data_IF_664135800194
#
_entry.id   IF_664135800194
#
_cell.length_a   1.000
_cell.length_b   1.000
_cell.length_c   1.000
_cell.angle_alpha   90.00
_cell.angle_beta   90.00
_cell.angle_gamma   90.00
#
_symmetry.space_group_name_H-M   'P 1'
#
loop_
_entity.id
_entity.type
_entity.pdbx_description
1 polymer ?
#
# COMPACT_ATOMS: atom_id res chain seq x y z
N UNK A 1 -18.89 -7.56 12.32
CA UNK A 1 -18.91 -7.10 10.74
C UNK A 1 -17.45 -8.10 9.80
N UNK A 2 -17.99 -7.96 8.78
CA UNK A 2 -17.13 -8.29 7.79
C UNK A 2 -15.80 -7.00 7.61
N UNK A 3 -14.91 -7.76 6.98
CA UNK A 3 -13.33 -6.87 6.72
C UNK A 3 -13.90 -5.94 5.57
N UNK A 4 -14.96 -6.99 4.47
CA UNK A 4 -15.43 -5.89 3.28
C UNK A 4 -16.28 -4.78 3.24
N UNK A 5 -16.81 -5.01 4.45
CA UNK A 5 -18.32 -3.87 5.06
C UNK A 5 -17.05 -2.72 5.43
N UNK A 6 -16.24 -3.41 6.14
CA UNK A 6 -15.52 -2.24 7.18
C UNK A 6 -14.68 -1.12 5.76
N UNK A 7 -14.08 -2.05 4.82
CA UNK A 7 -13.51 -1.19 3.54
C UNK A 7 -14.41 -0.42 2.99
N UNK A 8 -15.72 -1.11 2.72
CA UNK A 8 -16.51 0.07 2.28
C UNK A 8 -17.40 0.98 2.92
N UNK A 9 -17.39 0.85 4.31
CA UNK A 9 -18.29 1.32 4.81
C UNK A 9 -16.86 3.35 5.11
N UNK A 10 -15.49 2.94 4.85
CA UNK A 10 -14.50 3.94 5.07
C UNK A 10 -14.67 4.14 3.36
N UNK A 11 -14.73 4.06 2.59
CA UNK A 11 -15.37 4.21 1.09
C UNK A 11 -16.15 5.21 1.24
N UNK A 12 -17.57 4.95 1.76
CA UNK A 12 -18.92 5.62 1.95
C UNK A 12 -18.65 7.15 2.57
N UNK A 13 -17.73 6.68 3.67
CA UNK A 13 -17.36 8.32 3.93
C UNK A 13 -16.64 9.22 3.44
N UNK A 14 -15.65 8.53 2.76
CA UNK A 14 -14.71 9.54 1.98
C UNK A 14 -15.63 9.92 0.62
N UNK A 15 -16.55 9.09 -0.07
CA UNK A 15 -17.41 9.50 -1.30
C UNK A 15 -18.46 10.44 -0.58
N UNK A 16 -18.88 10.52 0.77
CA UNK A 16 -19.95 11.48 1.24
C UNK A 16 -19.32 13.48 1.73
N UNK A 17 -17.77 12.73 1.55
CA UNK A 17 -16.99 14.20 1.94
C UNK A 17 -16.14 14.82 0.83
N UNK A 18 -16.25 14.12 -0.84
CA UNK A 18 -15.70 14.44 -1.88
C UNK A 18 -15.90 16.66 -1.68
N UNK A 19 -16.65 16.64 -1.67
CA UNK A 19 -17.10 18.17 -1.63
C UNK A 19 -16.36 18.68 -0.47
N UNK A 20 -15.75 18.94 0.39
CA UNK A 20 -15.03 19.01 1.52
C UNK A 20 -13.97 18.57 2.23
N UNK A 21 -13.74 18.84 3.46
CA UNK A 21 -12.15 17.95 4.15
C UNK A 21 -12.45 16.83 4.55
N UNK A 22 -11.60 15.62 4.11
CA UNK A 22 -11.66 13.95 4.02
C UNK A 22 -10.63 14.22 5.61
N UNK A 23 -10.90 14.09 6.76
CA UNK A 23 -10.78 13.07 7.59
C UNK A 23 -9.93 11.28 7.48
N UNK A 24 -8.52 11.41 7.01
CA UNK A 24 -8.32 10.15 7.02
C UNK A 24 -8.16 9.18 7.86
N UNK A 25 -7.84 9.85 9.61
CA UNK A 25 -8.30 8.67 10.89
C UNK A 25 -9.70 8.83 10.89
N UNK A 26 -10.98 9.56 10.38
CA UNK A 26 -12.17 8.36 10.77
C UNK A 26 -12.43 8.12 9.30
N UNK A 27 -11.82 7.85 8.25
CA UNK A 27 -11.81 6.83 7.23
C UNK A 27 -11.12 5.41 7.50
N UNK A 28 -9.98 5.62 8.02
CA UNK A 28 -9.00 4.54 8.51
C UNK A 28 -10.35 3.91 10.00
N UNK A 29 -10.34 4.43 10.70
CA UNK A 29 -11.06 4.15 11.78
C UNK A 29 -12.57 3.22 11.49
N UNK A 30 -12.72 3.42 10.47
CA UNK A 30 -14.13 2.59 10.20
C UNK A 30 -13.78 1.48 9.44
N UNK A 31 -12.57 1.12 8.87
CA UNK A 31 -11.82 0.13 8.30
C UNK A 31 -11.13 -0.71 8.65
N UNK A 32 -11.39 0.08 10.80
CA UNK A 32 -10.60 -0.47 11.66
C UNK A 32 -9.20 -1.11 11.71
N UNK A 33 -8.86 -0.24 11.32
CA UNK A 33 -6.68 -0.18 10.96
C UNK A 33 -6.13 1.50 10.89
N UNK A 34 -4.98 1.00 11.06
CA UNK A 34 -4.79 2.99 10.94
C UNK A 34 -4.37 3.54 9.53
N UNK A 35 -4.21 4.76 9.31
CA UNK A 35 -4.06 5.43 8.22
C UNK A 35 -3.44 4.81 7.01
N UNK A 36 -2.39 5.17 8.04
CA UNK A 36 -1.36 4.30 6.86
C UNK A 36 -1.78 2.34 5.97
N UNK A 37 -2.33 2.15 6.98
CA UNK A 37 -2.83 0.72 6.39
C UNK A 37 -4.02 0.82 5.22
N UNK A 38 -5.15 1.78 5.88
CA UNK A 38 -6.13 1.58 5.09
C UNK A 38 -5.59 2.40 3.16
N UNK A 39 -4.86 3.09 3.21
CA UNK A 39 -3.75 3.61 1.93
C UNK A 39 -3.31 2.65 1.29
N UNK A 40 -2.94 1.91 1.98
CA UNK A 40 -1.85 1.07 1.25
C UNK A 40 -2.59 -0.31 0.93
N UNK A 41 -3.64 -0.94 1.48
CA UNK A 41 -4.47 -1.78 1.59
C UNK A 41 -5.52 -1.36 0.28
N UNK A 42 -5.88 0.11 0.29
CA UNK A 42 -6.46 0.93 -0.63
C UNK A 42 -5.83 0.75 -2.08
N UNK A 43 -4.61 0.71 -1.65
CA UNK A 43 -3.49 0.90 -3.42
C UNK A 43 -3.26 -0.36 -3.77
N UNK A 44 -3.32 -1.14 -3.14
CA UNK A 44 -2.82 -2.77 -3.30
C UNK A 44 -4.26 -3.17 -4.11
N UNK A 45 -5.30 -2.73 -3.47
CA UNK A 45 -6.98 -3.64 -4.22
C UNK A 45 -7.19 -2.86 -5.67
N UNK A 46 -6.94 -1.59 -5.33
CA UNK A 46 -7.31 -0.48 -6.21
C UNK A 46 -7.10 -0.18 -7.58
N UNK A 47 -5.45 -0.92 -7.58
CA UNK A 47 -4.42 -0.51 -8.91
C UNK A 47 -4.23 1.24 -8.32
N UNK A 48 -4.41 2.13 -7.47
CA UNK A 48 -4.25 3.56 -7.24
C UNK A 48 -4.40 3.90 -5.78
N UNK A 49 -3.15 5.14 -5.60
CA UNK A 49 -3.21 5.59 -4.49
C UNK A 49 -4.63 6.33 -4.33
N UNK A 50 -5.16 5.83 -2.71
CA UNK A 50 -6.61 6.55 -2.41
C UNK A 50 -6.45 8.46 -2.39
N UNK A 51 -5.46 8.73 -2.44
CA UNK A 51 -5.43 10.43 -3.34
C UNK A 51 -5.58 11.30 -4.06
N UNK A 52 -4.77 9.69 -5.19
CA UNK A 52 -5.11 9.91 -6.31
C UNK A 52 -7.20 9.45 -6.72
N UNK A 53 -7.59 8.72 -6.09
CA UNK A 53 -8.93 8.12 -6.39
C UNK A 53 -9.87 9.52 -5.90
N UNK A 54 -9.35 10.08 -5.18
CA UNK A 54 -9.82 11.45 -4.46
C UNK A 54 -9.98 12.69 -5.95
N UNK A 55 -8.62 12.35 -5.67
CA UNK A 55 -8.68 13.55 -6.57
C UNK A 55 -9.25 13.40 -8.11
N UNK A 56 -9.47 12.47 -8.25
CA UNK A 56 -10.34 11.69 -10.09
C UNK A 56 -11.41 12.10 -9.92
N UNK A 57 -11.97 11.46 -8.71
CA UNK A 57 -13.83 11.65 -7.93
C UNK A 57 -13.85 12.98 -8.10
N UNK A 58 -13.35 13.69 -6.95
CA UNK A 58 -13.51 15.56 -7.45
C UNK A 58 -13.59 15.74 -8.23
N UNK A 59 -12.69 15.67 -9.19
CA UNK A 59 -13.02 16.08 -10.74
C UNK A 59 -13.79 15.94 -11.90
N UNK A 60 -14.08 14.42 -11.26
CA UNK A 60 -15.63 13.64 -12.30
C UNK A 60 -16.79 14.51 -11.39
N UNK A 61 -17.20 14.49 -10.58
CA UNK A 61 -17.70 15.62 -9.56
C UNK A 61 -18.01 16.94 -10.50
N UNK A 62 -17.10 17.44 -10.01
CA UNK A 62 -17.00 19.33 -10.80
C UNK A 62 -17.02 19.18 -12.24
N UNK A 63 -16.96 17.94 -12.74
CA UNK A 63 -17.24 17.97 -14.28
C UNK A 63 -19.20 17.98 -14.79
N UNK A 64 -19.43 16.87 -13.76
CA UNK A 64 -20.95 16.75 -13.22
C UNK A 64 -21.89 18.01 -13.47
N UNK A 65 -21.06 18.87 -12.56
CA UNK A 65 -21.32 20.69 -12.06
C UNK A 65 -21.64 21.07 -13.30
N UNK A 66 -20.37 21.47 -13.42
CA UNK A 66 -19.93 22.60 -14.91
C UNK A 66 -21.32 21.72 -15.85
N UNK A 67 -21.13 20.70 -16.30
CA UNK A 67 -22.43 20.30 -17.24
C UNK A 67 -24.23 20.53 -16.95
N UNK A 68 -24.56 20.57 -15.57
CA UNK A 68 -25.41 20.63 -15.26
C UNK A 68 -26.15 22.26 -14.93
N UNK A 69 -24.87 23.03 -14.50
CA UNK A 69 -25.23 24.46 -14.09
C UNK A 69 -24.05 25.70 -14.23
N UNK A 70 -24.79 26.80 -13.82
CA UNK A 70 -23.50 27.84 -14.30
C UNK A 70 -22.85 27.84 -13.40
N UNK A 71 -22.13 27.02 -12.25
CA UNK A 71 -20.95 27.46 -11.36
C UNK A 71 -20.09 27.93 -11.87
N UNK A 72 -19.83 28.91 -10.73
CA UNK A 72 -18.50 29.74 -11.07
C UNK A 72 -16.99 28.63 -11.05
N UNK A 73 -16.34 28.86 -11.62
CA UNK A 73 -14.54 27.92 -11.79
C UNK A 73 -14.23 28.07 -9.76
N UNK A 74 -13.76 29.34 -9.74
CA UNK A 74 -13.42 29.40 -8.46
C UNK A 74 -13.97 28.67 -6.98
N UNK A 75 -15.94 28.83 -7.88
CA UNK A 75 -16.40 28.35 -6.27
C UNK A 75 -15.96 26.61 -6.40
N UNK A 76 -15.83 26.34 -7.70
CA UNK A 76 -15.54 24.63 -7.90
C UNK A 76 -14.54 24.27 -7.29
N UNK A 77 -13.45 25.37 -7.22
CA UNK A 77 -12.14 25.04 -6.96
C UNK A 77 -11.77 24.89 -5.45
N UNK A 78 -12.68 25.93 -4.64
CA UNK A 78 -12.79 25.86 -3.28
C UNK A 78 -13.53 24.80 -2.88
N UNK A 79 -14.70 24.47 -3.33
CA UNK A 79 -15.63 23.04 -3.01
C UNK A 79 -15.15 21.82 -3.27
N UNK A 80 -13.88 21.87 -4.26
CA UNK A 80 -13.18 20.34 -4.14
C UNK A 80 -11.63 20.30 -3.93
N UNK A 81 -11.33 21.54 -2.84
CA UNK A 81 -10.30 21.31 -1.73
C UNK A 81 -9.00 21.79 -3.06
N UNK A 82 -9.43 22.28 -3.78
CA UNK A 82 -7.81 22.82 -4.67
C UNK A 82 -7.61 24.72 -3.79
N UNK A 83 -6.20 25.27 -3.46
CA UNK A 83 -6.12 26.33 -2.98
C UNK A 83 -6.22 27.85 -4.33
N UNK A 84 -6.74 27.40 -5.32
CA UNK A 84 -6.41 28.46 -6.56
C UNK A 84 -7.04 27.86 -7.55
N UNK A 85 -7.97 28.60 -8.23
CA UNK A 85 -8.85 28.17 -9.52
C UNK A 85 -7.75 27.91 -10.48
N UNK A 86 -6.12 27.99 -10.89
CA UNK A 86 -4.98 27.85 -11.52
C UNK A 86 -4.96 26.48 -11.35
N UNK A 87 -4.45 25.76 -9.94
CA UNK A 87 -4.20 24.40 -9.95
C UNK A 87 -5.50 23.65 -10.18
N UNK A 88 -6.31 23.89 -9.78
CA UNK A 88 -7.86 23.07 -10.53
C UNK A 88 -8.31 23.00 -12.16
N UNK A 89 -7.94 24.42 -12.72
CA UNK A 89 -7.91 24.38 -13.89
C UNK A 89 -7.05 23.36 -14.78
N UNK A 90 -5.40 23.65 -14.27
CA UNK A 90 -4.24 22.21 -14.27
C UNK A 90 -4.84 21.30 -14.17
N UNK A 91 -5.32 20.97 -13.07
CA UNK A 91 -5.71 19.33 -12.84
C UNK A 91 -6.71 19.07 -13.56
N UNK A 92 -7.97 19.85 -13.76
CA UNK A 92 -8.96 19.17 -14.41
C UNK A 92 -8.86 19.41 -15.82
N UNK A 93 -7.99 19.56 -16.68
CA UNK A 93 -7.51 19.66 -18.25
C UNK A 93 -6.71 18.35 -18.14
N UNK A 94 -5.28 18.31 -16.89
CA UNK A 94 -4.58 16.88 -16.97
C UNK A 94 -5.60 15.79 -17.41
N UNK A 95 -6.76 15.82 -16.40
CA UNK A 95 -7.87 14.93 -16.23
C UNK A 95 -8.64 14.58 -17.74
N UNK A 96 -9.44 15.85 -17.54
CA UNK A 96 -10.17 16.00 -19.51
C UNK A 96 -10.35 16.44 -20.55
N UNK A 97 -8.83 16.79 -20.42
CA UNK A 97 -7.94 17.28 -21.77
C UNK A 97 -8.37 18.58 -22.46
N UNK A 98 -9.70 19.09 -21.36
CA UNK A 98 -10.19 20.42 -21.88
C UNK A 98 -10.36 21.49 -20.67
N UNK A 99 -10.23 22.33 -20.73
CA UNK A 99 -10.41 23.73 -19.32
C UNK A 99 -11.61 23.02 -19.01
N UNK A 100 -11.68 23.82 -17.78
CA UNK A 100 -13.17 23.79 -16.92
C UNK A 100 -13.87 24.62 -17.70
N UNK A 101 -13.50 25.79 -18.22
CA UNK A 101 -14.62 26.75 -18.85
C UNK A 101 -15.36 26.30 -20.39
N UNK A 102 -14.85 25.47 -20.90
CA UNK A 102 -14.89 24.47 -22.22
C UNK A 102 -15.95 23.62 -21.68
N UNK A 103 -15.72 23.00 -20.54
CA UNK A 103 -16.53 21.80 -20.19
C UNK A 103 -18.28 22.13 -19.98
N UNK A 104 -18.78 23.45 -19.86
CA UNK A 104 -19.95 23.98 -19.93
C UNK A 104 -20.97 23.65 -21.37
N UNK A 105 -20.17 23.58 -22.32
CA UNK A 105 -20.66 23.56 -23.55
C UNK A 105 -21.16 22.15 -23.72
N UNK A 106 -22.49 22.16 -24.66
CA UNK A 106 -23.32 20.82 -24.86
C UNK A 106 -22.00 20.14 -25.79
N UNK A 107 -22.10 18.52 -25.54
CA UNK A 107 -22.12 17.73 -26.39
C UNK A 107 -19.88 17.35 -26.27
N UNK A 108 -19.62 17.82 -25.47
CA UNK A 108 -18.35 18.23 -24.99
C UNK A 108 -17.84 16.72 -24.41
N UNK A 109 -16.93 15.89 -24.77
CA UNK A 109 -16.81 14.63 -23.94
C UNK A 109 -15.88 14.76 -22.94
N UNK A 110 -16.14 14.43 -21.35
CA UNK A 110 -15.91 13.93 -20.78
C UNK A 110 -15.38 12.63 -19.95
N UNK A 111 -14.18 12.77 -19.48
CA UNK A 111 -13.63 11.29 -18.44
C UNK A 111 -14.42 11.26 -17.21
N UNK A 112 -14.98 10.01 -16.68
CA UNK A 112 -15.62 9.96 -15.67
C UNK A 112 -15.05 8.77 -15.13
N UNK A 113 -14.57 9.05 -13.64
CA UNK A 113 -14.22 7.96 -12.69
C UNK A 113 -15.51 7.39 -11.81
N UNK A 114 -16.00 6.59 -12.16
CA UNK A 114 -16.74 6.09 -10.58
C UNK A 114 -16.46 5.64 -10.07
N UNK A 115 -17.41 5.53 -8.84
CA UNK A 115 -16.93 5.26 -7.24
C UNK A 115 -16.47 3.27 -7.51
N UNK A 116 -15.74 3.54 -6.45
CA UNK A 116 -14.68 1.78 -6.43
C UNK A 116 -16.11 1.24 -5.25
N UNK A 117 -16.43 0.05 -5.32
CA UNK A 117 -16.88 -0.63 -4.23
C UNK A 117 -16.04 -2.06 -3.96
N UNK A 118 -15.95 -2.24 -3.03
CA UNK A 118 -15.11 -3.92 -2.78
C UNK A 118 -16.21 -5.12 -2.76
N UNK A 119 -15.95 -5.68 -3.99
CA UNK A 119 -16.90 -6.80 -4.13
C UNK A 119 -15.82 -8.04 -3.58
N UNK A 120 -16.16 -8.71 -3.06
CA UNK A 120 -15.84 -10.45 -3.02
C UNK A 120 -16.08 -11.39 -4.67
N UNK A 121 -15.07 -11.37 -5.24
CA UNK A 121 -14.78 -12.30 -6.55
C UNK A 121 -14.74 -13.55 -6.03
N UNK A 122 -15.43 -14.41 -6.38
CA UNK A 122 -15.31 -15.72 -6.26
C UNK A 122 -14.37 -16.65 -7.02
N UNK A 123 -12.71 -16.40 -7.48
CA UNK A 123 -11.82 -16.72 -8.53
C UNK A 123 -11.61 -17.68 -7.01
N UNK A 124 -12.00 -19.12 -7.89
CA UNK A 124 -12.00 -20.66 -6.67
C UNK A 124 -10.32 -21.14 -7.75
N UNK A 125 -9.73 -20.46 -8.77
CA UNK A 125 -9.09 -21.56 -9.26
C UNK A 125 -7.23 -21.25 -8.84
N UNK A 126 -7.07 -20.87 -8.38
CA UNK A 126 -5.49 -20.53 -7.81
C UNK A 126 -5.68 -20.91 -6.47
N UNK A 127 -5.01 -21.71 -5.35
CA UNK A 127 -4.37 -22.53 -4.40
C UNK A 127 -3.32 -20.82 -4.09
N UNK A 128 -3.15 -20.76 -2.72
CA UNK A 128 -2.94 -20.19 -2.11
C UNK A 128 -1.80 -20.95 -0.88
N UNK A 129 -0.60 -21.08 -0.89
CA UNK A 129 0.10 -21.82 0.29
C UNK A 129 0.55 -20.77 1.12
N UNK A 130 0.51 -20.71 2.49
CA UNK A 130 0.48 -20.29 3.53
C UNK A 130 0.64 -21.27 4.87
N UNK A 131 1.14 -21.10 5.99
CA UNK A 131 1.57 -21.67 7.31
C UNK A 131 1.41 -20.19 7.77
N UNK A 132 0.97 -20.71 9.57
CA UNK A 132 0.39 -19.85 10.37
C UNK A 132 1.61 -20.58 11.71
N UNK A 133 2.93 -19.80 11.55
CA UNK A 133 3.79 -19.66 12.76
C UNK A 133 3.95 -18.73 13.97
N UNK A 134 4.01 -19.53 15.10
CA UNK A 134 4.65 -18.14 16.17
C UNK A 134 5.57 -18.39 16.44
N UNK A 135 6.44 -17.05 16.26
CA UNK A 135 7.89 -17.00 15.88
C UNK A 135 8.38 -16.10 17.52
N UNK A 136 9.19 -16.39 18.21
CA UNK A 136 9.78 -15.86 19.58
C UNK A 136 10.47 -14.50 18.75
N UNK A 137 10.87 -13.21 19.65
CA UNK A 137 11.75 -12.32 19.14
C UNK A 137 13.44 -12.47 18.55
N UNK A 138 13.55 -12.16 17.59
CA UNK A 138 14.58 -11.92 16.60
C UNK A 138 15.14 -10.87 16.84
N UNK A 139 16.90 -10.98 16.45
CA UNK A 139 17.43 -9.96 15.66
C UNK A 139 17.56 -9.86 14.11
N UNK A 140 17.86 -8.51 14.04
CA UNK A 140 18.00 -7.97 12.67
C UNK A 140 19.30 -7.04 12.30
N UNK A 141 19.50 -7.13 11.78
CA UNK A 141 20.54 -6.09 10.80
C UNK A 141 20.81 -5.85 9.51
N UNK A 142 21.09 -4.93 9.62
CA UNK A 142 20.71 -3.92 7.66
C UNK A 142 20.55 -2.40 7.79
N UNK A 143 20.30 -1.72 6.74
CA UNK A 143 20.62 -0.61 6.55
C UNK A 143 18.82 -0.29 6.38
N UNK A 144 18.69 1.28 7.08
CA UNK A 144 16.64 1.95 7.40
C UNK A 144 16.84 2.84 6.60
N UNK A 145 15.88 3.37 6.42
CA UNK A 145 15.61 4.77 5.45
C UNK A 145 14.33 5.10 5.85
N UNK A 146 13.93 6.09 6.43
CA UNK A 146 12.65 6.53 6.67
C UNK A 146 12.22 7.48 5.85
N UNK A 147 10.60 7.53 5.59
CA UNK A 147 9.80 8.28 4.58
C UNK A 147 8.44 8.47 4.79
N UNK A 148 7.19 9.37 4.20
CA UNK A 148 6.54 9.62 4.89
C UNK A 148 5.28 9.36 3.67
N UNK A 149 4.18 8.58 4.26
CA UNK A 149 3.24 8.25 3.34
C UNK A 149 3.32 7.44 2.34
N UNK A 150 2.35 6.36 1.81
CA UNK A 150 2.58 4.97 0.58
C UNK A 150 2.87 5.81 -0.35
N UNK A 151 2.74 7.07 -0.97
CA UNK A 151 2.84 7.73 -1.89
C UNK A 151 4.26 7.39 -2.44
N UNK A 152 5.34 7.69 -0.94
CA UNK A 152 7.32 7.70 -1.68
C UNK A 152 7.03 6.52 -1.86
N UNK A 153 6.24 5.15 -0.78
CA UNK A 153 7.06 3.76 -0.86
C UNK A 153 7.95 2.93 -2.16
N UNK A 154 6.81 3.23 -3.28
CA UNK A 154 7.89 2.73 -4.22
C UNK A 154 8.89 3.29 -4.58
N UNK A 155 8.90 4.55 -4.73
CA UNK A 155 10.40 5.20 -4.98
C UNK A 155 11.48 5.46 -3.79
N UNK A 156 11.14 5.34 -2.64
CA UNK A 156 12.46 5.22 -1.46
C UNK A 156 12.25 3.41 -1.35
N UNK A 157 11.63 2.72 -1.43
CA UNK A 157 12.02 1.70 -1.26
C UNK A 157 12.92 1.04 -2.79
N UNK A 158 12.22 1.46 -3.85
CA UNK A 158 12.79 0.85 -4.97
C UNK A 158 14.64 1.34 -5.11
N UNK A 159 14.43 2.74 -4.86
CA UNK A 159 15.37 3.77 -5.08
C UNK A 159 16.74 2.80 -3.62
N UNK A 160 16.36 2.37 -2.40
CA UNK A 160 17.13 2.12 -1.08
C UNK A 160 17.76 0.64 -1.80
N UNK A 161 16.81 -0.33 -2.73
CA UNK A 161 17.29 -1.85 -3.09
C UNK A 161 18.38 -1.24 -4.84
N UNK A 162 18.28 -0.51 -5.06
CA UNK A 162 19.38 -0.22 -6.37
C UNK A 162 20.73 0.10 -5.89
N UNK A 163 20.26 1.29 -4.77
CA UNK A 163 21.73 2.19 -3.61
C UNK A 163 22.47 0.80 -3.27
N UNK A 164 21.96 -0.24 -3.15
CA UNK A 164 22.23 -0.99 -1.83
C UNK A 164 23.07 -2.27 -2.77
N UNK A 165 22.67 -2.87 -4.11
CA UNK A 165 22.43 -3.76 -5.07
C UNK A 165 24.41 -3.18 -5.93
N UNK A 166 23.73 -1.16 -6.32
CA UNK A 166 25.23 -0.67 -6.88
C UNK A 166 26.20 -0.82 -5.92
N UNK A 167 25.98 -0.83 -4.46
CA UNK A 167 27.03 -1.02 -3.62
C UNK A 167 27.92 -1.88 -3.05
N UNK A 168 27.13 -3.45 -3.65
CA UNK A 168 27.61 -4.42 -3.61
C UNK A 168 27.42 -4.87 -1.74
N UNK A 169 26.39 -4.00 -1.24
CA UNK A 169 25.82 -3.90 0.37
C UNK A 169 24.71 -5.68 0.17
N UNK A 170 24.37 -5.77 -0.73
CA UNK A 170 23.60 -7.02 -0.31
C UNK A 170 23.69 -7.86 -0.18
N UNK A 171 25.56 -8.26 -0.98
CA UNK A 171 25.89 -9.00 -0.26
C UNK A 171 26.50 -9.62 1.19
N UNK A 172 27.09 -8.35 1.53
CA UNK A 172 27.68 -8.35 2.99
C UNK A 172 26.39 -8.74 3.81
N UNK A 173 24.97 -7.72 3.70
CA UNK A 173 24.19 -8.39 4.48
C UNK A 173 23.75 -9.44 4.41
N UNK A 174 23.74 -10.28 3.03
CA UNK A 174 23.58 -11.75 3.16
C UNK A 174 24.01 -12.43 3.89
N UNK A 175 25.37 -12.10 3.97
CA UNK A 175 26.27 -12.94 4.80
C UNK A 175 26.41 -12.98 6.27
N UNK A 176 26.19 -11.88 6.90
CA UNK A 176 25.79 -11.49 8.14
C UNK A 176 24.32 -12.60 8.79
N UNK A 177 23.75 -12.99 7.97
CA UNK A 177 22.42 -13.84 7.58
C UNK A 177 22.81 -15.32 9.18
N UNK A 178 22.35 -14.82 10.18
CA UNK A 178 22.69 -16.26 10.87
C UNK A 178 21.43 -17.38 11.03
N UNK A 179 20.11 -16.30 11.35
CA UNK A 179 18.59 -16.88 11.36
C UNK A 179 18.76 -18.02 9.81
N UNK A 180 17.22 -17.91 10.45
CA UNK A 180 16.38 -18.34 8.93
C UNK A 180 14.70 -17.76 9.00
N UNK A 181 14.45 -17.29 7.68
CA UNK A 181 14.97 -17.88 6.77
C UNK A 181 16.19 -16.91 6.26
N UNK A 182 17.62 -17.61 5.52
CA UNK A 182 18.84 -16.92 5.28
C UNK A 182 18.27 -16.21 3.53
N UNK A 183 19.35 -15.04 3.67
CA UNK A 183 18.86 -14.16 2.94
C UNK A 183 19.03 -12.66 3.32
N UNK A 184 18.40 -11.44 2.18
CA UNK A 184 18.29 -10.45 2.49
C UNK A 184 16.60 -9.79 2.32
N UNK A 185 16.32 -8.96 3.21
CA UNK A 185 14.75 -9.04 3.43
C UNK A 185 14.34 -7.63 3.62
N UNK A 186 13.40 -7.40 2.97
CA UNK A 186 12.58 -6.11 3.68
C UNK A 186 11.27 -6.18 4.72
N UNK A 187 12.13 -5.53 5.60
CA UNK A 187 11.38 -4.68 7.17
C UNK A 187 10.31 -3.89 6.90
N UNK A 188 9.09 -3.57 6.98
CA UNK A 188 8.05 -2.45 6.52
C UNK A 188 7.75 -2.26 8.32
N UNK A 189 8.17 -1.41 8.82
CA UNK A 189 7.33 -0.70 9.95
C UNK A 189 6.63 0.56 10.09
N UNK A 190 5.32 0.52 10.56
CA UNK A 190 4.71 1.61 10.80
C UNK A 190 4.93 2.46 11.69
N UNK A 191 5.20 3.29 12.18
CA UNK A 191 5.61 4.52 13.18
C UNK A 191 4.02 5.40 13.77
N UNK A 192 3.77 5.49 12.87
CA UNK A 192 2.23 6.59 12.79
C UNK A 192 1.67 6.68 11.56
N UNK A 193 0.26 7.67 11.39
CA UNK A 193 -0.42 7.94 10.29
C UNK A 193 0.12 7.82 9.33
N UNK A 194 1.42 8.46 8.99
CA UNK A 194 2.18 8.70 7.91
C UNK A 194 3.50 8.49 7.54
N UNK A 195 4.18 7.76 8.68
CA UNK A 195 5.77 7.70 8.84
C UNK A 195 5.85 6.21 9.19
N UNK A 196 6.97 5.85 8.14
CA UNK A 196 7.26 4.22 7.89
C UNK A 196 9.17 4.34 8.16
N UNK A 197 9.56 3.38 8.58
CA UNK A 197 10.66 3.06 8.37
C UNK A 197 10.60 1.41 7.28
N UNK A 198 11.44 1.37 6.47
CA UNK A 198 11.82 0.48 5.35
C UNK A 198 13.35 0.19 5.88
N UNK A 199 13.77 -1.09 5.96
CA UNK A 199 15.09 -1.77 6.25
C UNK A 199 14.87 -2.75 5.36
N UNK A 200 16.26 -2.66 4.31
CA UNK A 200 16.82 -3.85 4.30
C UNK A 200 17.61 -4.75 5.07
N UNK A 201 17.62 -6.19 5.32
CA UNK A 201 18.51 -6.16 6.05
C UNK A 201 18.39 -8.23 6.01
N UNK A 202 19.26 -8.59 7.20
CA UNK A 202 18.90 -10.19 7.58
C UNK A 202 18.73 -10.48 8.93
N UNK A 203 18.67 -11.66 9.03
CA UNK A 203 18.51 -12.08 10.50
C UNK A 203 19.55 -12.42 11.31
N UNK A 204 20.09 -11.74 12.13
CA UNK A 204 21.10 -12.15 12.54
C UNK A 204 21.70 -11.51 13.96
N UNK A 205 22.11 -12.57 14.41
CA UNK A 205 23.22 -12.30 15.96
C UNK A 205 24.11 -11.35 15.79
N UNK A 206 24.33 -11.28 15.03
CA UNK A 206 26.39 -10.26 14.89
C UNK A 206 25.64 -9.33 15.82
N UNK A 207 26.84 -8.86 15.80
CA UNK A 207 26.97 -7.31 15.46
C UNK A 207 27.07 -6.13 14.53
N UNK A 208 26.12 -5.45 14.18
CA UNK A 208 26.03 -4.34 12.73
C UNK A 208 27.55 -3.93 12.59
N UNK A 209 27.66 -3.79 11.49
CA UNK A 209 28.92 -3.73 10.69
C UNK A 209 28.74 -1.88 10.67
N UNK A 210 29.71 -0.84 10.56
CA UNK A 210 29.94 -0.04 10.37
C UNK A 210 28.53 0.57 9.33
N UNK A 211 27.95 1.88 9.65
CA UNK A 211 26.53 2.23 8.44
C UNK A 211 25.59 1.00 8.47
N UNK A 212 25.51 0.08 9.59
CA UNK A 212 24.34 -0.58 9.30
C UNK A 212 24.00 -0.91 11.12
N UNK A 213 22.47 -0.94 11.25
CA UNK A 213 22.33 -0.85 12.24
C UNK A 213 21.04 -2.46 13.17
N UNK A 214 21.49 -2.55 14.28
CA UNK A 214 20.30 -4.01 15.00
C UNK A 214 19.06 -3.41 15.04
N UNK A 215 17.89 -3.97 14.88
CA UNK A 215 16.70 -3.96 15.55
C UNK A 215 15.91 -5.44 15.79
N UNK A 216 15.53 -5.31 16.73
CA UNK A 216 14.53 -6.30 17.40
C UNK A 216 12.88 -6.59 16.61
N UNK A 217 13.19 -7.99 16.32
CA UNK A 217 11.44 -7.83 15.90
C UNK A 217 11.00 -9.03 17.31
N UNK A 218 9.57 -7.82 17.62
CA UNK A 218 9.00 -8.35 18.21
C UNK A 218 8.77 -9.94 18.30
N UNK A 219 8.37 -11.00 19.21
CA UNK A 219 7.43 -12.24 19.31
C UNK A 219 6.28 -11.70 18.47
N UNK A 220 5.61 -12.83 17.44
CA UNK A 220 4.61 -12.22 16.72
C UNK A 220 4.09 -13.91 16.31
N UNK A 221 2.88 -14.00 15.91
CA UNK A 221 1.88 -14.72 15.11
C UNK A 221 2.15 -14.42 13.56
N UNK A 222 2.44 -15.35 12.86
CA UNK A 222 2.75 -14.62 11.35
C UNK A 222 1.75 -15.47 10.50
N UNK A 223 1.41 -14.90 9.79
CA UNK A 223 0.95 -16.19 8.33
C UNK A 223 1.82 -15.89 7.41
N UNK A 224 2.76 -17.27 6.52
CA UNK A 224 3.94 -16.98 5.71
C UNK A 224 3.27 -17.48 4.35
N UNK A 225 3.10 -16.85 3.67
CA UNK A 225 2.99 -16.63 2.25
C UNK A 225 4.02 -17.56 1.29
N UNK A 226 4.06 -18.47 0.78
CA UNK A 226 5.52 -19.35 -0.28
C UNK A 226 4.83 -18.57 -1.36
N UNK A 227 5.76 -18.08 -1.78
CA UNK A 227 5.77 -17.35 -3.54
C UNK A 227 6.70 -18.16 -4.53
N UNK A 228 6.23 -18.01 -6.24
CA UNK A 228 7.39 -18.75 -6.60
C UNK A 228 7.52 -17.84 -8.01
N UNK A 229 8.19 -17.23 -7.93
CA UNK A 229 8.26 -16.43 -9.62
C UNK A 229 8.76 -14.94 -9.70
N UNK A 230 8.80 -14.31 -10.55
CA UNK A 230 9.71 -13.07 -10.91
C UNK A 230 8.84 -12.35 -9.42
N UNK A 231 9.91 -11.84 -8.67
CA UNK A 231 9.97 -11.23 -7.77
C UNK A 231 8.43 -9.40 -7.71
N UNK A 232 8.57 -8.49 -8.57
CA UNK A 232 8.34 -7.99 -8.94
C UNK A 232 6.48 -8.22 -8.92
N UNK A 233 6.20 -9.22 -9.88
CA UNK A 233 4.84 -9.18 -10.47
C UNK A 233 4.30 -9.92 -9.57
N UNK A 234 4.99 -11.25 -8.72
CA UNK A 234 4.37 -12.12 -8.00
C UNK A 234 4.32 -11.33 -6.78
N UNK A 235 5.09 -10.48 -6.10
CA UNK A 235 5.24 -9.49 -5.00
C UNK A 235 3.63 -9.21 -5.23
N UNK A 236 3.67 -8.33 -5.52
CA UNK A 236 2.38 -7.27 -5.95
C UNK A 236 0.97 -8.09 -6.36
N UNK A 237 0.95 -8.98 -7.12
CA UNK A 237 0.04 -9.66 -7.21
C UNK A 237 -0.50 -10.76 -6.23
N UNK A 238 0.47 -10.93 -5.43
CA UNK A 238 -0.04 -12.34 -3.82
C UNK A 238 -0.47 -10.62 -2.80
N UNK A 239 0.10 -9.30 -2.76
CA UNK A 239 -0.14 -8.95 -1.23
C UNK A 239 -1.70 -8.19 -2.14
N UNK A 240 -2.10 -8.12 -3.08
CA UNK A 240 -3.29 -8.25 -3.62
C UNK A 240 -4.57 -9.39 -3.11
N UNK A 241 -3.98 -10.46 -3.75
CA UNK A 241 -4.79 -11.08 -2.87
C UNK A 241 -5.26 -12.04 -1.77
N UNK A 242 -3.89 -11.07 -0.91
CA UNK A 242 -4.25 -11.47 0.49
C UNK A 242 -4.59 -10.91 1.27
N UNK A 243 -4.96 -8.99 0.89
CA UNK A 243 -6.16 -8.27 1.34
C UNK A 243 -7.51 -8.35 0.71
N UNK A 244 -7.41 -9.09 -0.56
CA UNK A 244 -9.07 -9.36 -1.26
C UNK A 244 -9.05 -10.58 -1.02
N UNK A 245 -8.42 -11.50 -0.80
CA UNK A 245 -8.96 -13.23 -0.72
C UNK A 245 -8.96 -14.15 0.36
N UNK A 246 -7.49 -13.81 1.00
CA UNK A 246 -7.46 -14.40 2.23
C UNK A 246 -7.58 -13.72 3.67
N UNK A 247 -7.25 -12.56 3.79
CA UNK A 247 -7.72 -12.35 5.16
C UNK A 247 -9.30 -11.58 5.09
N UNK A 248 -9.94 -11.47 4.51
CA UNK A 248 -11.76 -11.55 4.26
C UNK A 248 -12.32 -12.86 4.33
N UNK A 249 -11.62 -13.61 3.73
CA UNK A 249 -12.03 -14.83 4.44
C UNK A 249 -11.25 -16.19 5.30
N UNK A 250 -10.32 -15.12 5.96
CA UNK A 250 -9.36 -16.34 7.07
C UNK A 250 -10.33 -15.62 9.06
N UNK A 251 -10.04 -16.25 9.50
CA UNK A 251 -10.60 -16.33 11.11
C UNK A 251 -8.81 -15.16 11.76
N UNK A 252 -7.98 -14.73 11.03
CA UNK A 252 -7.24 -13.56 11.56
C UNK A 252 -7.66 -12.26 11.17
N UNK A 253 -7.20 -11.30 11.78
CA UNK A 253 -6.79 -9.90 11.62
C UNK A 253 -5.47 -9.61 11.34
N UNK A 254 -4.93 -8.49 10.34
CA UNK A 254 -3.98 -7.48 10.49
C UNK A 254 -3.41 -7.06 12.05
N UNK A 255 -2.30 -7.58 12.31
CA UNK A 255 -2.03 -7.01 13.43
C UNK A 255 -0.85 -5.58 13.52
N UNK A 256 -0.89 -4.96 12.26
CA UNK A 256 -0.38 -3.74 12.04
C UNK A 256 0.97 -3.47 12.57
N UNK A 257 1.97 -4.69 12.51
CA UNK A 257 2.91 -4.93 13.20
C UNK A 257 4.60 -4.43 12.21
N UNK A 258 5.39 -5.31 12.24
CA UNK A 258 6.63 -5.11 10.90
C UNK A 258 6.04 -6.34 9.81
N UNK A 259 5.43 -5.72 8.91
CA UNK A 259 5.74 -7.23 7.78
C UNK A 259 6.96 -7.15 6.85
N UNK A 260 7.09 -8.32 6.80
CA UNK A 260 8.61 -9.15 6.20
C UNK A 260 8.47 -9.76 4.70
N UNK A 261 8.97 -9.44 3.68
CA UNK A 261 9.38 -9.62 2.31
C UNK A 261 10.62 -10.39 2.50
N UNK A 262 10.52 -11.95 2.47
CA UNK A 262 12.04 -12.23 2.71
C UNK A 262 12.13 -13.09 1.49
N UNK A 263 13.88 -12.61 1.04
CA UNK A 263 14.54 -12.96 -0.26
C UNK A 263 15.39 -14.10 0.09
N UNK A 264 15.43 -15.20 -0.28
CA UNK A 264 16.99 -16.06 -0.40
C UNK A 264 18.18 -15.17 -1.08
N UNK A 265 19.24 -15.21 -0.88
CA UNK A 265 20.18 -14.64 -1.71
C UNK A 265 20.26 -15.51 -2.92
N UNK A 266 20.77 -16.62 -2.19
CA UNK A 266 21.13 -17.45 -3.89
C UNK A 266 19.57 -17.81 -4.98
N UNK A 267 19.95 -17.77 -5.90
CA UNK A 267 18.95 -17.45 -7.45
C UNK A 267 18.66 -16.14 -8.28
N UNK A 268 17.90 -15.85 -9.20
CA UNK A 268 17.80 -15.08 -9.76
C UNK A 268 16.28 -14.32 -9.45
N UNK A 269 15.98 -13.12 -8.80
CA UNK A 269 14.85 -12.83 -8.24
C UNK A 269 14.21 -12.64 -9.63
N UNK A 270 14.53 -12.79 -11.41
CA UNK A 270 13.38 -12.39 -12.35
C UNK A 270 12.83 -13.68 -12.72
N UNK A 271 13.73 -14.58 -12.15
CA UNK A 271 13.51 -16.64 -13.01
C UNK A 271 11.71 -16.79 -12.43
N UNK A 272 11.35 -17.51 -13.21
CA UNK A 272 9.93 -18.22 -13.47
C UNK A 272 9.94 -19.13 -11.74
N UNK A 273 10.82 -20.04 -11.43
CA UNK A 273 11.31 -20.56 -10.10
C UNK A 273 11.43 -20.01 -9.22
N UNK A 274 11.57 -18.62 -8.95
CA UNK A 274 12.70 -18.19 -8.15
C UNK A 274 11.46 -17.74 -6.84
N UNK A 275 12.00 -18.84 -5.77
CA UNK A 275 11.08 -18.59 -4.61
C UNK A 275 11.49 -18.05 -2.80
N UNK A 276 10.66 -16.98 -2.59
CA UNK A 276 10.28 -16.46 -1.67
C UNK A 276 9.21 -16.24 -0.58
N UNK A 277 9.30 -15.45 0.37
CA UNK A 277 8.13 -15.33 1.19
C UNK A 277 7.64 -14.21 1.48
N UNK A 278 6.45 -14.01 2.17
CA UNK A 278 5.59 -12.66 2.60
C UNK A 278 5.40 -13.16 4.15
N UNK A 279 5.53 -12.58 5.37
CA UNK A 279 5.48 -12.44 6.32
C UNK A 279 4.60 -11.57 6.82
N UNK A 280 3.20 -11.62 7.16
CA UNK A 280 2.68 -10.93 7.44
C UNK A 280 1.67 -11.38 9.20
N UNK A 281 2.59 -10.22 9.76
CA UNK A 281 1.63 -10.63 11.21
C UNK A 281 0.26 -10.44 11.62
N UNK A 282 -0.11 -11.29 12.05
CA UNK A 282 -1.58 -11.63 12.73
C UNK A 282 -1.71 -11.92 13.75
N UNK A 283 -3.59 -11.69 13.91
CA UNK A 283 -3.93 -11.86 15.42
C UNK A 283 -5.38 -12.72 15.42
N UNK A 284 -5.69 -13.59 15.84
CA UNK A 284 -6.74 -14.22 15.32
C UNK A 284 -8.01 -13.69 16.17
N UNK A 285 -8.80 -13.27 15.13
CA UNK A 285 -9.79 -13.20 15.80
C UNK A 285 -10.61 -14.09 16.57
N UNK A 286 -11.23 -13.39 17.66
CA UNK A 286 -11.77 -14.12 18.71
C UNK A 286 -13.35 -14.47 18.29
N UNK A 287 -14.05 -15.73 18.28
CA UNK A 287 -15.23 -16.22 17.87
C UNK A 287 -16.07 -15.62 18.89
#
# INVERSE_FOLDING_TARGET
MDYLQRMNDALDYIENNLDGEIDYEIAASKACCSVFYFQRMFSFIADVTLSEYIRRRRLTLAAFELQNSKVKIIDLAVKYGYDSPDSFTRAFQKLHGITPSKAHNTGITLKAFPRITFHISIKGDVEMDYKIEEKESFKVIGIKRHYKGPEDNPSVVGSLWDELYEKGLLKVISDLSTGAPKGVHGFIQVLGDEEVDYMIGSISDQEPPDGMISQVIPKSTWTIFELTGPVNSTLEATWKRIFTEWLPTSNYRYAEAIDIECFPYEGFKGAEDYKFEIWLPVIRTKD
#
